data_IF_935004287825
#
_entry.id   IF_935004287825
#
_cell.length_a   1.000
_cell.length_b   1.000
_cell.length_c   1.000
_cell.angle_alpha   90.00
_cell.angle_beta   90.00
_cell.angle_gamma   90.00
#
_symmetry.space_group_name_H-M   'P 1'
#
loop_
_entity.id
_entity.type
_entity.pdbx_description
1 polymer ?
#
# COMPACT_ATOMS: atom_id res chain seq x y z
N UNK A 1 10.84 27.52 20.08
CA UNK A 1 12.02 28.83 19.85
C UNK A 1 12.96 29.01 20.10
N UNK A 2 14.15 28.97 19.00
CA UNK A 2 15.05 29.13 19.43
C UNK A 2 15.86 30.53 19.34
N UNK A 3 16.77 30.74 20.91
CA UNK A 3 16.98 32.17 21.36
C UNK A 3 17.67 33.07 20.30
N UNK A 4 17.69 32.50 19.50
CA UNK A 4 18.12 34.00 18.54
C UNK A 4 17.28 34.32 17.17
N UNK A 5 15.95 34.24 17.81
CA UNK A 5 14.92 34.68 16.40
C UNK A 5 14.81 34.17 15.31
N UNK A 6 15.95 33.42 14.70
CA UNK A 6 16.30 33.50 13.11
C UNK A 6 14.99 32.30 13.11
N UNK A 7 14.16 32.79 11.93
CA UNK A 7 13.53 31.79 11.49
C UNK A 7 13.71 30.81 10.25
N UNK A 8 14.27 29.07 10.93
CA UNK A 8 14.90 28.52 9.31
C UNK A 8 13.24 27.56 8.91
N UNK A 9 13.65 27.41 8.09
CA UNK A 9 12.38 27.25 6.75
C UNK A 9 12.71 25.49 7.17
N UNK A 10 11.92 24.62 7.22
CA UNK A 10 11.80 23.28 7.22
C UNK A 10 11.80 22.73 5.64
N UNK A 11 12.57 22.13 5.38
CA UNK A 11 12.53 21.64 4.20
C UNK A 11 12.88 19.89 4.61
N UNK A 12 12.95 19.19 3.20
CA UNK A 12 12.89 17.63 2.97
C UNK A 12 13.94 17.48 3.64
N UNK A 13 15.03 18.44 3.53
CA UNK A 13 16.40 17.61 4.42
C UNK A 13 16.68 17.58 5.86
N UNK A 14 15.65 18.15 6.47
CA UNK A 14 15.97 18.58 7.51
C UNK A 14 14.61 17.22 8.47
N UNK A 15 14.01 16.80 7.04
CA UNK A 15 12.93 15.22 8.04
C UNK A 15 13.14 14.36 7.46
N UNK A 16 13.05 13.50 9.16
CA UNK A 16 13.14 12.03 9.49
C UNK A 16 11.59 11.49 9.16
N UNK A 17 11.96 11.16 8.20
CA UNK A 17 10.79 9.68 7.84
C UNK A 17 10.22 8.15 8.48
N UNK A 18 9.44 8.00 8.82
CA UNK A 18 9.30 6.69 9.75
C UNK A 18 9.67 5.73 8.44
N UNK A 19 10.65 4.83 9.31
CA UNK A 19 11.50 3.78 8.61
C UNK A 19 13.22 4.14 7.92
N UNK A 20 12.90 5.54 8.09
CA UNK A 20 14.49 5.93 8.22
C UNK A 20 15.55 5.39 9.86
N UNK A 21 16.63 4.36 9.24
CA UNK A 21 17.70 4.35 10.46
C UNK A 21 18.92 5.41 10.66
N UNK A 22 18.76 6.36 11.52
CA UNK A 22 20.18 7.21 11.71
C UNK A 22 21.45 6.73 11.83
N UNK A 23 22.47 7.12 11.51
CA UNK A 23 23.54 6.20 11.35
C UNK A 23 24.94 6.96 11.83
N UNK A 24 25.71 6.91 12.62
CA UNK A 24 27.06 7.85 13.01
C UNK A 24 26.65 8.92 13.74
N UNK A 25 25.00 9.12 14.50
CA UNK A 25 25.05 9.79 15.44
C UNK A 25 24.41 9.39 16.84
N UNK A 26 25.06 9.52 18.25
CA UNK A 26 24.70 8.40 19.14
C UNK A 26 23.20 8.73 19.90
N UNK A 27 22.56 10.22 19.50
CA UNK A 27 21.44 10.64 19.92
C UNK A 27 20.89 12.05 18.49
N UNK A 28 19.62 11.38 18.54
CA UNK A 28 18.93 12.46 17.79
C UNK A 28 17.42 12.98 18.87
N UNK A 29 17.57 13.84 19.16
CA UNK A 29 16.30 15.14 19.64
C UNK A 29 15.59 15.97 18.28
N UNK A 30 13.87 15.93 18.35
CA UNK A 30 13.69 16.40 17.19
C UNK A 30 12.29 16.30 17.85
N UNK A 31 10.91 16.86 16.59
CA UNK A 31 9.78 17.22 16.84
C UNK A 31 9.06 15.94 16.08
N UNK A 32 7.81 15.50 16.35
CA UNK A 32 7.14 14.34 15.48
C UNK A 32 5.78 15.76 15.02
N UNK A 33 6.18 15.80 13.98
CA UNK A 33 5.06 16.39 12.59
C UNK A 33 4.13 15.64 12.04
N UNK A 34 4.26 14.49 11.64
CA UNK A 34 3.21 13.19 11.63
C UNK A 34 3.55 12.12 11.88
N UNK A 35 1.89 11.63 12.58
CA UNK A 35 1.80 10.90 13.17
C UNK A 35 1.16 9.42 12.53
N UNK A 36 1.41 8.24 12.80
CA UNK A 36 0.54 7.40 11.87
C UNK A 36 0.40 6.87 10.83
N UNK A 37 -1.42 6.91 10.43
CA UNK A 37 -1.43 7.21 8.83
C UNK A 37 -0.96 8.75 7.90
N UNK A 38 -0.45 10.02 8.45
CA UNK A 38 -0.38 11.15 8.32
C UNK A 38 0.49 10.94 8.30
N UNK A 39 1.74 9.58 8.15
CA UNK A 39 3.08 9.94 8.01
C UNK A 39 3.44 9.59 6.04
N UNK A 40 3.89 10.23 5.20
CA UNK A 40 4.60 10.10 3.93
C UNK A 40 4.57 8.38 3.58
N UNK A 41 5.16 7.56 4.42
CA UNK A 41 5.43 6.51 4.41
C UNK A 41 4.22 5.53 4.18
N UNK A 42 3.00 5.81 5.10
CA UNK A 42 1.64 5.23 5.09
C UNK A 42 1.12 5.88 3.72
N UNK A 43 1.34 6.90 3.68
CA UNK A 43 0.61 7.68 2.57
C UNK A 43 1.04 6.81 1.07
N UNK A 44 2.35 6.53 1.08
CA UNK A 44 2.47 5.51 -0.47
C UNK A 44 2.45 4.53 -0.22
N UNK A 45 2.20 3.62 1.30
CA UNK A 45 1.43 2.55 1.18
C UNK A 45 0.01 2.07 0.40
N UNK A 46 -0.08 1.99 -0.56
CA UNK A 46 -1.65 1.70 -1.20
C UNK A 46 -1.68 0.22 -0.10
N UNK A 47 -2.96 0.18 0.49
CA UNK A 47 -3.25 -0.59 1.32
C UNK A 47 -3.07 -1.77 1.64
N UNK A 48 -3.63 -3.14 2.25
CA UNK A 48 -3.04 -4.73 2.53
C UNK A 48 -3.63 -5.17 1.01
N UNK A 49 -3.05 -5.64 -0.23
CA UNK A 49 -3.84 -5.90 -1.31
C UNK A 49 -3.70 -7.46 -1.14
N UNK A 50 -5.69 -7.46 -1.42
CA UNK A 50 -5.87 -9.10 -1.63
C UNK A 50 -5.17 -9.79 -2.74
N UNK A 51 -4.14 -10.30 -1.86
CA UNK A 51 -3.21 -11.44 -2.68
C UNK A 51 -4.73 -13.01 -3.05
N UNK A 52 -4.84 -12.58 -4.20
CA UNK A 52 -5.50 -13.53 -4.80
C UNK A 52 -4.87 -14.74 -5.23
N UNK A 53 -5.03 -15.73 -4.99
CA UNK A 53 -4.21 -17.13 -5.53
C UNK A 53 -4.62 -17.22 -7.21
N UNK A 54 -3.49 -17.47 -7.77
CA UNK A 54 -3.45 -17.91 -8.93
C UNK A 54 -4.24 -18.70 -9.74
N UNK A 55 -4.68 -19.58 -8.68
CA UNK A 55 -5.72 -20.91 -8.80
C UNK A 55 -6.73 -20.74 -8.15
N UNK A 56 -7.01 -19.74 -7.30
CA UNK A 56 -8.49 -19.03 -7.31
C UNK A 56 -9.48 -18.71 -8.45
N UNK A 57 -8.48 -17.90 -9.22
CA UNK A 57 -8.51 -17.21 -10.97
C UNK A 57 -8.42 -17.98 -11.80
N UNK A 58 -8.16 -18.66 -12.03
CA UNK A 58 -8.32 -20.55 -13.01
C UNK A 58 -9.56 -21.06 -12.51
N UNK A 59 -9.50 -21.50 -11.00
CA UNK A 59 -11.23 -22.17 -11.01
C UNK A 59 -12.53 -21.02 -10.89
N UNK A 60 -12.68 -20.03 -10.87
CA UNK A 60 -13.57 -19.12 -11.18
C UNK A 60 -13.39 -18.83 -12.55
N UNK A 61 -12.39 -19.04 -13.32
CA UNK A 61 -12.56 -19.06 -15.21
C UNK A 61 -13.08 -20.51 -15.56
N UNK A 62 -12.79 -21.78 -14.74
CA UNK A 62 -12.72 -23.01 -14.81
C UNK A 62 -14.40 -23.26 -14.96
N UNK A 63 -15.16 -22.97 -13.68
CA UNK A 63 -16.53 -22.42 -13.68
C UNK A 63 -17.38 -21.89 -14.75
N UNK A 64 -16.75 -20.63 -15.14
CA UNK A 64 -17.27 -19.84 -16.33
C UNK A 64 -17.22 -20.68 -17.69
N UNK A 65 -16.75 -21.33 -18.05
CA UNK A 65 -16.22 -22.32 -19.06
C UNK A 65 -17.54 -23.54 -19.15
N UNK A 66 -17.43 -24.39 -18.08
CA UNK A 66 -18.31 -25.21 -17.47
C UNK A 66 -19.84 -24.78 -17.44
N UNK A 67 -20.23 -23.51 -17.17
CA UNK A 67 -21.51 -22.87 -17.26
C UNK A 67 -21.47 -22.99 -18.72
N UNK A 68 -20.82 -22.24 -19.42
CA UNK A 68 -20.72 -21.99 -21.23
C UNK A 68 -21.07 -23.58 -21.69
N UNK A 69 -19.99 -24.55 -21.77
CA UNK A 69 -20.40 -25.64 -22.55
C UNK A 69 -21.99 -26.21 -22.13
N UNK A 70 -22.39 -26.51 -20.56
CA UNK A 70 -23.35 -26.93 -20.59
C UNK A 70 -24.74 -26.01 -21.13
N UNK A 71 -24.22 -25.14 -21.23
CA UNK A 71 -25.66 -23.98 -22.07
C UNK A 71 -25.74 -24.99 -22.97
N UNK A 72 -24.40 -24.76 -23.92
CA UNK A 72 -24.26 -25.31 -25.38
C UNK A 72 -25.09 -26.46 -25.44
N UNK A 73 -24.60 -27.69 -24.61
CA UNK A 73 -24.66 -29.06 -24.83
C UNK A 73 -26.38 -28.50 -24.38
N UNK A 74 -27.06 -28.08 -23.36
CA UNK A 74 -28.30 -28.27 -23.19
C UNK A 74 -29.37 -27.67 -24.40
N UNK A 75 -28.97 -26.10 -24.86
CA UNK A 75 -29.35 -25.91 -26.16
C UNK A 75 -29.21 -26.68 -27.32
N UNK A 76 -28.07 -27.27 -27.69
CA UNK A 76 -28.16 -28.70 -28.43
C UNK A 76 -29.11 -29.91 -28.24
N UNK A 77 -29.28 -30.07 -26.94
CA UNK A 77 -30.06 -31.26 -26.90
C UNK A 77 -31.69 -30.72 -27.05
N UNK A 78 -31.95 -29.59 -26.42
CA UNK A 78 -33.59 -28.85 -26.64
C UNK A 78 -33.99 -28.64 -27.73
N UNK A 79 -32.71 -28.35 -29.23
CA UNK A 79 -33.11 -28.40 -30.66
C UNK A 79 -33.63 -29.23 -31.34
#
# INVERSE_FOLDING_TARGET
IHKNGKRIGLHKENLLLRGCTVRNTEEVAGIVIYAGHETKALLNNKGPRYKRSKLERQMNTDVLWCVLILLIICCFSAV
#
